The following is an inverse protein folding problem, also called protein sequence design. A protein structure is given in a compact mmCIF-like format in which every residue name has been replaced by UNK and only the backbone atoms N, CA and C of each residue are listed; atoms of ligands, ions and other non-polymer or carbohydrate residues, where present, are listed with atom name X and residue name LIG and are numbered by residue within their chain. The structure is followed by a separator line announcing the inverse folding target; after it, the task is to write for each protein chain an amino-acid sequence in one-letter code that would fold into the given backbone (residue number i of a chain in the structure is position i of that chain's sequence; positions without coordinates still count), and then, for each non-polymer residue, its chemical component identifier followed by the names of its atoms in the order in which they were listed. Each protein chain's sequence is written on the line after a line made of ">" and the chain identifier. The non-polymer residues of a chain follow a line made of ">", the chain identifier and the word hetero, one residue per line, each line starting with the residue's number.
data_IF_495739020104
#
_entry.id   IF_495739020104
#
_cell.length_a   1.000
_cell.length_b   1.000
_cell.length_c   1.000
_cell.angle_alpha   90.00
_cell.angle_beta   90.00
_cell.angle_gamma   90.00
#
_symmetry.space_group_name_H-M   'P 1'
#
loop_
_entity.id
_entity.type
_entity.pdbx_description
1 polymer ?
#
# COMPACT_ATOMS: atom_id res chain seq x y z
N UNK A 1 -23.84 -20.86 13.36
CA UNK A 1 -22.69 -21.57 12.73
C UNK A 1 -21.83 -20.79 12.00
N UNK A 2 -20.94 -20.09 13.19
CA UNK A 2 -20.13 -18.68 12.14
C UNK A 2 -19.42 -19.41 10.95
N UNK A 3 -19.84 -18.36 10.04
CA UNK A 3 -18.79 -18.94 8.58
C UNK A 3 -17.75 -19.00 9.02
N UNK A 4 -16.98 -19.63 8.36
CA UNK A 4 -15.66 -19.74 8.46
C UNK A 4 -14.94 -18.80 7.44
N UNK A 5 -14.28 -17.88 7.98
CA UNK A 5 -13.42 -16.99 6.95
C UNK A 5 -12.82 -17.44 6.17
N UNK A 6 -13.48 -17.08 4.78
CA UNK A 6 -13.02 -17.75 3.42
C UNK A 6 -12.01 -16.83 3.31
N UNK A 7 -10.76 -18.12 3.37
CA UNK A 7 -9.53 -17.34 2.37
C UNK A 7 -9.26 -17.47 0.86
N UNK A 8 -8.79 -16.70 0.39
CA UNK A 8 -8.44 -16.65 -1.47
C UNK A 8 -7.32 -18.02 -1.28
N UNK A 9 -7.62 -18.22 -2.72
CA UNK A 9 -6.60 -19.09 -3.18
C UNK A 9 -4.95 -18.30 -3.36
N UNK A 10 -4.19 -19.16 -3.04
CA UNK A 10 -2.85 -18.49 -3.69
C UNK A 10 -2.18 -18.26 -4.88
N UNK A 11 -3.44 -19.22 -5.53
CA UNK A 11 -3.66 -19.13 -7.38
C UNK A 11 -3.73 -17.44 -8.03
N UNK A 12 -5.06 -17.59 -7.40
CA UNK A 12 -5.92 -16.58 -7.21
C UNK A 12 -5.51 -15.54 -8.70
N UNK A 13 -5.94 -14.89 -8.98
CA UNK A 13 -5.44 -13.91 -10.07
C UNK A 13 -6.07 -12.01 -9.78
N UNK A 14 -5.61 -11.33 -10.38
CA UNK A 14 -5.43 -10.18 -9.51
C UNK A 14 -6.85 -9.53 -9.26
N UNK A 15 -7.40 -9.92 -10.26
CA UNK A 15 -8.73 -9.41 -10.44
C UNK A 15 -9.90 -9.99 -9.05
N UNK A 16 -9.50 -11.28 -9.37
CA UNK A 16 -10.06 -12.30 -7.95
C UNK A 16 -9.80 -11.68 -6.40
N UNK A 17 -8.54 -11.47 -6.74
CA UNK A 17 -8.03 -10.27 -5.21
C UNK A 17 -8.67 -9.27 -4.77
N UNK A 18 -9.13 -8.17 -6.02
CA UNK A 18 -9.91 -7.00 -5.93
C UNK A 18 -11.07 -7.06 -5.47
N UNK A 19 -11.98 -7.87 -6.34
CA UNK A 19 -12.94 -8.30 -5.75
C UNK A 19 -13.35 -9.10 -4.61
N UNK A 20 -12.15 -10.02 -3.84
CA UNK A 20 -12.29 -10.18 -2.15
C UNK A 20 -11.78 -9.76 -1.50
N UNK A 21 -11.24 -8.59 -2.05
CA UNK A 21 -10.94 -7.56 -0.95
C UNK A 21 -12.12 -6.53 -0.55
N UNK A 22 -12.84 -6.17 -1.66
CA UNK A 22 -13.87 -5.35 -1.72
C UNK A 22 -15.32 -6.01 -1.05
N UNK A 23 -15.50 -7.31 -1.18
CA UNK A 23 -16.17 -7.87 -0.40
C UNK A 23 -15.66 -8.10 1.25
N UNK A 24 -14.36 -8.18 1.39
CA UNK A 24 -13.58 -8.18 3.05
C UNK A 24 -13.86 -6.94 3.35
N UNK A 25 -14.06 -5.81 2.92
CA UNK A 25 -14.13 -4.25 2.75
C UNK A 25 -15.61 -4.08 3.83
N UNK A 26 -16.79 -4.46 2.70
CA UNK A 26 -18.18 -4.10 3.38
C UNK A 26 -18.07 -5.00 4.11
N UNK A 27 -17.67 -6.19 4.64
CA UNK A 27 -17.74 -7.04 5.80
C UNK A 27 -17.36 -6.57 7.04
N UNK A 28 -15.95 -5.76 6.84
CA UNK A 28 -14.89 -5.05 8.09
C UNK A 28 -16.14 -3.58 8.46
N UNK A 29 -16.57 -2.66 7.41
CA UNK A 29 -17.42 -1.48 7.87
C UNK A 29 -18.91 -1.78 8.58
N UNK A 30 -19.52 -2.94 8.40
CA UNK A 30 -20.74 -3.50 8.56
C UNK A 30 -20.70 -3.64 10.44
N UNK A 31 -19.39 -4.01 10.45
CA UNK A 31 -18.65 -4.96 12.05
C UNK A 31 -19.13 -6.22 12.16
N UNK A 32 -19.11 -6.88 10.67
CA UNK A 32 -19.74 -8.14 10.80
C UNK A 32 -18.43 -9.60 11.01
N UNK A 33 -17.16 -9.21 11.02
CA UNK A 33 -15.62 -9.58 11.08
C UNK A 33 -15.09 -9.35 12.65
N UNK A 34 -14.46 -10.43 13.39
CA UNK A 34 -13.56 -10.64 14.35
C UNK A 34 -12.29 -9.61 13.64
N UNK A 35 -11.49 -9.41 14.36
CA UNK A 35 -9.86 -8.63 14.25
C UNK A 35 -9.22 -9.92 14.15
N UNK A 36 -9.39 -11.49 14.95
CA UNK A 36 -8.99 -12.78 14.09
C UNK A 36 -9.04 -13.04 13.12
N UNK A 37 -10.62 -12.63 12.36
CA UNK A 37 -10.66 -13.24 11.42
C UNK A 37 -10.90 -11.98 10.07
N UNK A 38 -10.08 -10.46 10.23
CA UNK A 38 -9.21 -9.96 9.23
C UNK A 38 -8.34 -9.92 9.23
N UNK A 39 -7.30 -10.40 10.09
CA UNK A 39 -6.13 -10.71 9.91
C UNK A 39 -5.99 -12.44 9.34
N UNK A 40 -6.98 -13.35 9.75
CA UNK A 40 -7.09 -14.47 8.55
C UNK A 40 -6.58 -14.09 7.08
N UNK A 41 -8.09 -13.45 6.71
CA UNK A 41 -8.42 -13.23 5.41
C UNK A 41 -7.24 -12.40 4.77
N UNK A 42 -6.68 -11.42 5.25
CA UNK A 42 -5.79 -10.61 4.70
C UNK A 42 -4.18 -11.06 4.79
N UNK A 43 -3.91 -11.85 5.68
CA UNK A 43 -3.04 -12.63 5.88
C UNK A 43 -3.12 -13.41 4.41
N UNK A 44 -4.02 -14.19 3.97
CA UNK A 44 -4.20 -15.08 2.73
C UNK A 44 -4.28 -14.37 1.55
N UNK A 45 -4.34 -12.68 1.34
CA UNK A 45 -4.66 -12.37 0.13
C UNK A 45 -2.89 -11.89 0.19
N UNK A 46 -1.99 -11.34 1.67
CA UNK A 46 -0.69 -10.46 1.16
C UNK A 46 0.16 -12.22 1.17
N UNK A 47 0.40 -13.02 1.09
CA UNK A 47 1.06 -14.00 1.19
C UNK A 47 2.18 -14.20 -0.34
N UNK A 48 0.93 -13.94 -1.38
CA UNK A 48 1.43 -14.23 -2.94
C UNK A 48 1.42 -12.49 -3.38
N UNK A 49 1.67 -12.64 -4.29
CA UNK A 49 2.12 -10.92 -5.33
C UNK A 49 0.62 -10.79 -5.95
N UNK A 50 -0.34 -11.47 -6.54
CA UNK A 50 -1.27 -11.03 -6.71
C UNK A 50 -2.62 -10.40 -6.07
N UNK A 51 -2.36 -11.59 -4.87
CA UNK A 51 -3.26 -11.23 -3.53
C UNK A 51 -2.55 -10.18 -3.03
N UNK A 52 -1.55 -9.66 -2.72
CA UNK A 52 -1.67 -8.56 -2.04
C UNK A 52 -1.57 -6.75 -3.09
N UNK A 53 -1.07 -7.49 -4.33
CA UNK A 53 -1.71 -5.95 -5.34
C UNK A 53 -2.87 -5.70 -5.48
N UNK A 54 -4.05 -6.40 -5.37
CA UNK A 54 -5.30 -6.53 -5.11
C UNK A 54 -5.41 -6.30 -4.20
N UNK A 55 -5.40 -6.36 -3.05
CA UNK A 55 -5.57 -5.95 -1.64
C UNK A 55 -5.06 -4.44 -1.80
N UNK A 56 -3.73 -4.29 -2.06
CA UNK A 56 -3.25 -2.68 -1.80
C UNK A 56 -3.87 -1.67 -2.64
N UNK A 57 -4.32 -1.68 -3.72
CA UNK A 57 -4.99 -1.05 -4.85
C UNK A 57 -6.54 -1.07 -4.27
N UNK A 58 -6.80 -2.28 -4.23
CA UNK A 58 -8.53 -1.45 -3.65
C UNK A 58 -8.48 -1.22 -2.18
N UNK A 59 -7.67 -1.38 -0.67
CA UNK A 59 -7.67 -1.09 0.19
C UNK A 59 -6.93 0.83 0.45
N UNK A 60 -6.01 0.96 -0.43
CA UNK A 60 -5.35 2.35 0.12
C UNK A 60 -6.35 3.20 -0.72
N UNK A 61 -7.04 3.06 -1.98
CA UNK A 61 -7.83 3.78 -2.76
C UNK A 61 -9.29 3.85 -2.62
N UNK A 62 -9.96 3.09 -1.53
CA UNK A 62 -11.28 3.48 -0.58
C UNK A 62 -12.17 4.34 -0.37
N UNK A 63 -13.03 4.50 -0.31
CA UNK A 63 -13.42 6.44 0.25
C UNK A 63 -13.89 5.86 1.41
N UNK A 64 -13.72 4.08 2.15
CA UNK A 64 -13.90 3.96 3.58
C UNK A 64 -12.58 4.88 4.02
N UNK A 65 -13.28 4.80 5.79
CA UNK A 65 -11.65 5.35 6.86
C UNK A 65 -11.79 4.28 7.72
N UNK A 66 -11.65 2.93 6.94
CA UNK A 66 -10.76 1.93 7.82
C UNK A 66 -9.65 2.07 7.12
N UNK A 67 -8.90 2.27 5.90
CA UNK A 67 -7.68 2.42 5.63
C UNK A 67 -7.03 3.61 6.36
N UNK A 68 -7.64 4.62 6.45
CA UNK A 68 -7.19 5.91 7.88
C UNK A 68 -6.96 5.30 8.94
N UNK A 69 -7.57 4.68 9.09
CA UNK A 69 -7.68 3.87 11.16
C UNK A 69 -7.48 2.69 10.70
N UNK A 70 -6.37 1.81 10.14
CA UNK A 70 -6.08 0.26 10.19
C UNK A 70 -6.19 -0.33 11.53
N UNK A 71 -7.32 -1.37 11.13
CA UNK A 71 -7.46 -2.31 12.50
C UNK A 71 -6.01 -2.66 13.02
N UNK A 72 -5.82 -3.59 14.38
CA UNK A 72 -4.92 -4.62 14.80
C UNK A 72 -4.76 -5.88 13.76
N UNK A 73 -6.02 -5.84 13.42
CA UNK A 73 -5.98 -7.47 12.47
C UNK A 73 -5.29 -7.00 10.97
N UNK A 74 -5.82 -5.94 10.91
CA UNK A 74 -4.83 -5.33 9.35
C UNK A 74 -3.56 -5.24 9.70
N UNK A 75 -2.83 -4.56 10.58
CA UNK A 75 -0.99 -4.66 10.81
C UNK A 75 -1.02 -6.02 11.24
N UNK A 76 -1.45 -7.01 11.97
CA UNK A 76 -0.70 -8.12 12.49
C UNK A 76 -1.02 -8.75 10.87
N UNK A 77 -1.76 -8.79 10.00
CA UNK A 77 -2.08 -9.91 8.77
C UNK A 77 -1.21 -9.01 7.71
N UNK A 78 -0.93 -8.15 7.63
CA UNK A 78 0.57 -7.25 6.88
C UNK A 78 2.04 -7.89 7.41
N UNK A 79 1.95 -8.35 8.43
CA UNK A 79 3.41 -8.41 9.24
C UNK A 79 3.69 -9.30 8.82
N UNK A 80 2.87 -10.98 8.59
CA UNK A 80 3.08 -12.28 8.43
C UNK A 80 3.88 -11.97 6.76
N UNK A 81 3.96 -11.38 6.01
CA UNK A 81 4.49 -10.84 4.75
C UNK A 81 5.53 -9.97 4.24
N UNK A 82 6.44 -10.48 5.36
CA UNK A 82 7.34 -8.69 5.41
C UNK A 82 7.80 -8.06 3.96
N UNK A 83 8.42 -9.54 3.24
CA UNK A 83 9.20 -8.94 1.86
C UNK A 83 8.18 -8.27 0.41
N UNK A 84 6.83 -9.17 0.37
CA UNK A 84 5.99 -8.81 -0.49
C UNK A 84 5.38 -7.42 -0.47
N UNK A 85 4.86 -7.50 1.00
CA UNK A 85 4.27 -6.64 1.32
C UNK A 85 4.95 -5.11 1.88
N UNK A 86 6.83 -5.30 1.99
CA UNK A 86 7.45 -4.20 2.30
C UNK A 86 7.50 -3.51 0.99
N UNK A 87 8.19 -4.30 -0.27
CA UNK A 87 8.13 -4.20 -1.05
C UNK A 87 7.31 -2.88 -2.08
N UNK A 88 5.69 -3.87 -1.77
CA UNK A 88 4.28 -2.97 -2.27
C UNK A 88 4.33 -1.60 -1.67
N UNK A 89 4.50 -1.66 -0.03
CA UNK A 89 4.31 -0.49 0.57
C UNK A 89 5.36 0.90 -0.06
N UNK A 90 6.57 0.48 -0.28
CA UNK A 90 7.41 1.80 -0.56
C UNK A 90 7.15 2.13 -2.08
N UNK A 91 6.74 1.06 -2.87
CA UNK A 91 6.65 1.64 -4.77
C UNK A 91 4.89 2.14 -4.41
N UNK A 92 4.39 1.62 -3.83
CA UNK A 92 2.76 2.90 -3.62
C UNK A 92 3.00 3.95 -3.04
N UNK A 93 4.20 4.34 -2.03
CA UNK A 93 4.31 5.37 -1.52
C UNK A 93 5.08 6.24 -2.74
N UNK A 94 6.07 5.96 -3.14
CA UNK A 94 6.75 6.35 -4.74
C UNK A 94 5.65 6.64 -5.67
N UNK A 95 5.06 5.60 -5.94
CA UNK A 95 3.94 5.85 -7.41
C UNK A 95 2.73 6.74 -6.64
N UNK A 96 2.05 6.53 -5.61
CA UNK A 96 1.13 8.25 -5.49
C UNK A 96 1.80 9.51 -5.13
N UNK A 97 3.09 9.75 -4.48
CA UNK A 97 3.43 10.75 -4.44
C UNK A 97 3.67 11.22 -5.82
N UNK A 98 4.33 10.72 -6.94
CA UNK A 98 4.58 11.13 -8.08
C UNK A 98 3.22 11.14 -8.88
N UNK A 99 2.48 10.83 -8.65
CA UNK A 99 1.11 10.88 -9.34
C UNK A 99 0.10 12.38 -8.70
N UNK A 100 0.37 12.62 -7.38
CA UNK A 100 -0.07 13.33 -7.21
C UNK A 100 0.28 15.16 -7.67
N UNK A 101 1.49 14.78 -8.24
CA UNK A 101 2.36 15.97 -9.18
C UNK A 101 2.04 16.17 -10.18
N UNK A 102 1.78 14.66 -10.92
CA UNK A 102 0.82 14.72 -12.34
C UNK A 102 -0.12 15.21 -12.22
N UNK A 103 -1.24 14.72 -11.50
CA UNK A 103 -2.21 14.95 -11.27
C UNK A 103 -2.32 16.63 -11.73
N UNK A 104 -1.93 17.25 -10.47
CA UNK A 104 -1.97 18.46 -9.81
C UNK A 104 -1.26 19.68 -11.23
N UNK A 105 -0.67 18.70 -12.01
CA UNK A 105 -0.08 19.44 -13.64
C UNK A 105 -1.28 19.32 -14.91
N UNK A 106 -1.59 18.73 -14.66
CA UNK A 106 -3.22 18.42 -15.30
C UNK A 106 -4.31 19.11 -14.84
N UNK A 107 -3.96 19.70 -13.74
CA UNK A 107 -5.43 20.36 -13.47
C UNK A 107 -6.61 19.46 -12.69
N UNK A 108 -5.72 18.51 -12.70
CA UNK A 108 -7.12 17.33 -11.74
C UNK A 108 -6.57 17.47 -10.29
N UNK A 109 -7.55 18.36 -9.53
CA UNK A 109 -7.24 18.25 -8.43
C UNK A 109 -7.57 17.32 -7.30
N UNK A 110 -8.95 16.78 -7.78
CA UNK A 110 -9.46 15.69 -7.35
C UNK A 110 -8.62 14.45 -7.19
N UNK A 111 -8.23 14.30 -8.43
CA UNK A 111 -7.54 12.83 -8.80
C UNK A 111 -6.07 13.19 -7.90
N UNK A 112 -5.47 14.73 -7.84
CA UNK A 112 -4.09 15.00 -6.79
C UNK A 112 -4.48 14.45 -5.28
N UNK A 113 -5.57 14.89 -4.75
CA UNK A 113 -6.03 14.68 -3.28
C UNK A 113 -6.25 13.37 -3.11
N UNK A 114 -6.76 12.40 -3.84
CA UNK A 114 -6.99 11.02 -4.27
C UNK A 114 -5.71 10.51 -4.29
N UNK A 115 -4.46 10.64 -4.73
CA UNK A 115 -3.08 10.58 -4.90
C UNK A 115 -2.26 10.45 -3.43
N UNK A 116 -2.75 12.13 -3.27
CA UNK A 116 -2.24 12.65 -1.30
C UNK A 116 -2.92 11.09 -0.47
N UNK A 117 -4.05 10.88 -0.44
CA UNK A 117 -4.68 10.43 0.44
C UNK A 117 -4.32 9.08 0.44
N UNK A 118 -3.68 8.01 -0.64
CA UNK A 118 -2.96 6.78 -0.81
C UNK A 118 -1.62 7.29 -0.40
N UNK A 119 -1.11 8.32 -0.86
CA UNK A 119 0.37 8.71 0.15
C UNK A 119 -0.12 8.34 1.87
N UNK A 120 -0.55 9.43 2.34
CA UNK A 120 -1.12 9.61 3.45
C UNK A 120 -1.26 7.79 4.51
N UNK A 121 -2.11 7.44 3.62
CA UNK A 121 -2.17 5.83 4.21
C UNK A 121 -1.25 4.96 4.12
N UNK A 122 -0.74 5.08 3.18
CA UNK A 122 0.69 4.44 2.88
C UNK A 122 1.95 4.36 3.81
N UNK A 123 2.08 6.01 4.66
CA UNK A 123 2.82 6.15 4.99
C UNK A 123 2.52 5.68 6.79
N UNK A 124 0.88 5.96 7.32
CA UNK A 124 0.66 5.55 8.35
C UNK A 124 0.99 3.45 8.63
N UNK A 125 0.61 3.12 7.40
CA UNK A 125 0.81 1.69 7.39
C UNK A 125 2.11 1.37 7.76
N UNK A 126 3.38 2.11 7.31
CA UNK A 126 4.96 2.12 7.19
C UNK A 126 4.93 2.25 9.00
N UNK A 127 4.47 3.09 9.39
CA UNK A 127 4.72 4.21 10.51
C UNK A 127 4.46 2.75 11.84
N UNK A 128 3.04 2.21 11.49
CA UNK A 128 2.75 1.36 12.32
C UNK A 128 2.81 -0.10 12.35
N UNK A 129 3.55 -0.40 10.98
CA UNK A 129 4.35 -1.52 10.94
C UNK A 129 5.80 -1.82 11.96
N UNK A 130 6.03 -0.44 11.74
CA UNK A 130 7.81 -0.02 12.88
C UNK A 130 8.33 -1.43 12.49
N UNK A 131 8.57 -1.93 10.73
CA UNK A 131 9.63 -2.59 9.97
C UNK A 131 10.70 -2.78 9.89
N UNK A 132 11.82 -3.36 10.06
CA UNK A 132 13.33 -3.29 9.88
C UNK A 132 13.52 -3.38 8.11
N UNK A 133 12.67 -4.58 7.85
CA UNK A 133 12.28 -4.41 6.30
C UNK A 133 11.89 -3.03 5.78
N UNK A 134 11.30 -2.50 6.12
CA UNK A 134 10.11 -1.53 5.42
C UNK A 134 11.73 -0.19 5.26
N UNK A 135 11.88 -0.34 6.73
CA UNK A 135 13.06 0.65 6.81
C UNK A 135 14.18 1.13 5.84
N UNK A 136 14.71 -0.65 5.86
CA UNK A 136 15.87 -0.71 5.04
C UNK A 136 15.23 -0.06 3.34
N UNK A 137 14.35 -0.89 2.99
CA UNK A 137 13.82 -0.41 1.56
C UNK A 137 13.11 0.92 1.28
N UNK A 138 12.82 1.53 2.08
CA UNK A 138 12.79 2.99 2.20
C UNK A 138 14.48 3.82 1.96
N UNK A 139 15.18 3.58 2.55
CA UNK A 139 16.80 3.70 2.84
C UNK A 139 16.88 3.64 1.76
N UNK A 140 16.94 2.78 0.60
CA UNK A 140 17.14 2.08 -0.77
C UNK A 140 16.46 3.06 -1.35
N UNK A 141 15.08 3.39 -1.58
CA UNK A 141 14.65 4.08 -1.72
C UNK A 141 15.13 5.59 -2.27
N UNK A 142 15.42 6.21 -1.07
CA UNK A 142 15.89 7.37 -0.97
C UNK A 142 17.61 7.59 -1.45
N UNK A 143 18.03 6.45 -1.24
CA UNK A 143 19.39 6.28 -1.81
C UNK A 143 19.37 6.62 -3.43
N UNK A 144 18.62 6.11 -4.10
CA UNK A 144 18.03 6.20 -5.45
C UNK A 144 17.79 6.99 -6.23
N UNK A 145 16.77 7.79 -5.37
CA UNK A 145 16.62 9.13 -5.62
C UNK A 145 17.62 10.22 -5.25
N UNK A 146 18.34 10.20 -4.36
CA UNK A 146 19.65 11.24 -4.30
C UNK A 146 20.79 10.92 -5.10
N UNK A 147 21.37 9.64 -5.59
CA UNK A 147 22.59 8.85 -6.27
C UNK A 147 22.10 9.03 -7.69
N UNK A 148 20.93 8.43 -8.37
CA UNK A 148 20.80 8.52 -9.48
C UNK A 148 21.03 6.56 -9.76
N UNK A 149 21.56 6.56 -8.92
CA UNK A 149 21.70 5.21 -9.15
C UNK A 149 20.51 4.14 -8.25
N UNK A 150 21.16 3.07 -7.99
CA UNK A 150 20.75 2.01 -6.96
C UNK A 150 19.19 1.23 -7.59
N UNK A 151 18.61 -0.03 -6.20
CA UNK A 151 17.94 -0.72 -6.75
C UNK A 151 16.53 -0.10 -7.44
N UNK A 152 15.90 1.02 -7.09
CA UNK A 152 14.78 1.80 -7.72
C UNK A 152 14.99 2.26 -8.58
N UNK A 153 16.27 2.43 -9.37
CA UNK A 153 16.42 3.57 -10.62
C UNK A 153 15.74 2.91 -11.70
N UNK A 154 15.82 1.28 -12.14
CA UNK A 154 15.13 0.92 -13.25
C UNK A 154 13.72 1.21 -13.03
N UNK A 155 13.13 0.96 -11.91
CA UNK A 155 11.56 1.57 -11.48
C UNK A 155 11.43 2.70 -11.91
N UNK A 156 12.04 3.75 -11.78
CA UNK A 156 11.90 5.17 -11.76
C UNK A 156 12.14 5.45 -13.50
N UNK A 157 13.18 4.86 -14.03
CA UNK A 157 12.95 4.64 -15.46
C UNK A 157 11.66 4.42 -16.08
N UNK A 158 11.39 3.18 -16.05
CA UNK A 158 10.12 2.97 -16.18
C UNK A 158 8.76 3.29 -16.31
N UNK A 159 8.69 4.02 -14.99
CA UNK A 159 7.93 4.93 -14.94
C UNK A 159 7.82 6.84 -15.28
N UNK A 160 9.20 6.88 -15.83
CA UNK A 160 10.06 7.84 -16.30
C UNK A 160 9.68 9.30 -15.53
N UNK A 161 9.69 9.50 -14.20
CA UNK A 161 9.88 10.11 -13.21
C UNK A 161 10.45 11.28 -13.44
N UNK A 162 10.13 12.24 -13.18
CA UNK A 162 11.12 13.28 -13.38
C UNK A 162 11.28 13.97 -11.57
N UNK A 163 12.21 15.22 -11.61
CA UNK A 163 12.79 15.57 -10.68
C UNK A 163 12.01 16.16 -9.70
N UNK A 164 11.00 16.93 -10.29
CA UNK A 164 10.60 17.33 -9.29
C UNK A 164 9.48 16.28 -8.49
N UNK A 165 8.33 15.19 -9.60
CA UNK A 165 8.22 13.92 -8.79
C UNK A 165 9.21 13.30 -7.91
N UNK A 166 10.57 12.85 -8.22
CA UNK A 166 11.28 12.33 -7.34
C UNK A 166 11.60 13.25 -5.82
N UNK A 167 11.81 14.32 -5.91
CA UNK A 167 11.70 15.21 -4.86
C UNK A 167 10.41 15.30 -4.41
N UNK A 168 8.95 15.23 -4.70
CA UNK A 168 7.64 14.37 -4.01
C UNK A 168 7.65 12.83 -3.37
N UNK A 169 8.69 12.01 -4.08
CA UNK A 169 8.87 10.69 -3.54
C UNK A 169 9.95 11.15 -2.06
N UNK A 170 10.78 11.69 -2.05
CA UNK A 170 11.64 12.01 -1.00
C UNK A 170 10.86 12.60 0.09
N UNK A 171 10.14 13.44 0.11
CA UNK A 171 9.73 14.07 0.97
C UNK A 171 8.51 13.18 1.44
N UNK A 172 8.52 12.22 0.92
CA UNK A 172 7.02 11.34 1.51
C UNK A 172 7.60 10.41 2.66
N UNK A 173 8.68 10.15 2.73
CA UNK A 173 9.38 9.54 4.07
C UNK A 173 10.35 9.96 4.52
N UNK A 174 10.52 11.40 4.65
CA UNK A 174 11.41 12.49 4.96
C UNK A 174 10.65 13.08 6.04
N UNK A 175 10.01 11.93 7.07
CA UNK A 175 9.19 12.83 7.84
C UNK A 175 10.46 12.70 9.40
N UNK A 176 11.40 13.94 8.92
CA UNK A 176 12.15 14.08 10.12
C UNK A 176 11.57 14.86 11.05
N UNK A 177 11.55 14.14 12.56
CA UNK A 177 11.86 14.89 13.51
C UNK A 177 12.39 13.59 14.39
#
# INVERSE_FOLDING_TARGET
>A
MTELTKTISNTATFEEAIAFTQSLLEKMESHQLSEVDIQKAIASLVEFPNGARGFFVTYLTTDSSLADHPSPGVINALASSPEIVGDLLVKNLAMSSAMAITHLRNHNSDLAESSRRVTRRTQQLIKLLNSANVTNLLAQLAESVKTKSGKYQEFFQKWGYDQEQLEAIASSFDTAK
#
